data_IF_381152037906
#
_entry.id   IF_381152037906
#
_cell.length_a   1.000
_cell.length_b   1.000
_cell.length_c   1.000
_cell.angle_alpha   90.00
_cell.angle_beta   90.00
_cell.angle_gamma   90.00
#
_symmetry.space_group_name_H-M   'P 1'
#
loop_
_entity.id
_entity.type
_entity.pdbx_description
1 polymer ?
#
# COMPACT_ATOMS: atom_id res chain seq x y z
N UNK A 1 22.54 -6.08 18.59
CA UNK A 1 21.94 -6.14 17.66
C UNK A 1 21.53 -4.53 17.47
N UNK A 2 20.74 -4.44 18.59
CA UNK A 2 19.87 -2.18 18.60
C UNK A 2 21.14 -1.12 18.04
N UNK A 3 22.48 -1.96 18.83
CA UNK A 3 23.50 -0.56 18.49
C UNK A 3 24.23 -0.82 16.83
N UNK A 4 23.82 -2.08 16.07
CA UNK A 4 24.91 -2.11 14.80
C UNK A 4 24.03 -1.69 13.62
N UNK A 5 22.81 -2.03 14.01
CA UNK A 5 21.92 -1.25 13.01
C UNK A 5 22.47 0.28 12.60
N UNK A 6 22.47 1.41 14.04
CA UNK A 6 23.03 2.50 13.26
C UNK A 6 24.01 2.65 13.46
N UNK A 7 25.33 1.84 13.24
CA UNK A 7 26.34 2.29 12.36
C UNK A 7 26.05 2.18 10.99
N UNK A 8 25.08 1.33 10.56
CA UNK A 8 25.22 1.82 9.07
C UNK A 8 23.87 2.65 8.48
N UNK A 9 23.03 2.89 9.49
CA UNK A 9 21.93 3.42 8.84
C UNK A 9 21.84 4.86 9.51
N UNK A 10 21.55 5.76 8.92
CA UNK A 10 21.95 7.51 9.01
C UNK A 10 19.72 7.85 9.68
N UNK A 11 19.12 6.99 9.51
CA UNK A 11 17.46 7.44 9.81
C UNK A 11 16.96 5.68 9.79
N UNK A 12 16.01 5.10 11.00
CA UNK A 12 15.34 4.40 10.86
C UNK A 12 14.37 4.05 9.90
N UNK A 13 14.02 5.03 9.14
CA UNK A 13 13.26 4.91 7.58
C UNK A 13 13.52 3.97 6.89
N UNK A 14 15.17 4.00 6.80
CA UNK A 14 15.32 3.23 5.65
C UNK A 14 15.29 1.79 5.87
N UNK A 15 15.31 1.27 7.22
CA UNK A 15 14.69 0.18 7.31
C UNK A 15 13.21 -0.60 8.04
N UNK A 16 12.76 0.54 8.37
CA UNK A 16 11.29 0.53 9.03
C UNK A 16 10.53 1.88 9.57
N UNK A 17 9.03 1.48 8.91
CA UNK A 17 8.87 2.99 9.31
C UNK A 17 7.42 3.40 8.42
N UNK A 18 6.72 4.40 8.56
CA UNK A 18 5.21 4.72 7.59
C UNK A 18 5.48 6.03 7.14
N UNK A 19 5.53 5.70 5.71
CA UNK A 19 5.51 6.37 4.94
C UNK A 19 4.10 7.49 4.14
N UNK A 20 3.63 8.57 4.14
CA UNK A 20 2.60 8.98 3.64
C UNK A 20 2.80 9.77 2.51
N UNK A 21 1.75 9.42 1.99
CA UNK A 21 1.81 10.00 0.49
C UNK A 21 0.89 10.20 -0.44
N UNK A 22 0.37 11.02 -1.43
CA UNK A 22 -0.48 11.47 -2.07
C UNK A 22 0.03 11.08 -3.71
N UNK A 23 -1.25 10.11 -4.26
CA UNK A 23 -1.09 9.83 -5.55
C UNK A 23 -1.28 11.15 -6.47
N UNK A 24 -0.36 11.84 -7.57
CA UNK A 24 -1.01 13.04 -7.97
C UNK A 24 -1.10 12.53 -9.67
N UNK A 25 -0.98 11.62 -10.07
CA UNK A 25 -1.52 11.21 -11.33
C UNK A 25 -1.96 10.21 -11.47
N UNK A 26 -2.79 10.01 -13.06
CA UNK A 26 -3.52 8.13 -13.34
C UNK A 26 -4.57 8.39 -12.32
N UNK A 27 -5.55 7.48 -12.96
CA UNK A 27 -7.01 7.35 -11.91
C UNK A 27 -6.91 6.74 -10.49
N UNK A 28 -5.16 6.89 -10.12
CA UNK A 28 -5.06 6.95 -8.74
C UNK A 28 -5.07 8.76 -8.05
N UNK A 29 -5.00 9.47 -8.61
CA UNK A 29 -5.27 10.74 -8.48
C UNK A 29 -6.18 11.66 -7.26
N UNK A 30 -5.23 11.83 -6.53
CA UNK A 30 -6.41 12.59 -5.49
C UNK A 30 -6.07 11.36 -4.47
N UNK A 31 -5.83 10.00 -4.60
CA UNK A 31 -5.86 9.15 -3.22
C UNK A 31 -4.86 9.29 -2.78
N UNK A 32 -4.80 8.90 -0.94
CA UNK A 32 -3.70 9.17 -0.01
C UNK A 32 -3.40 7.87 0.40
N UNK A 33 -1.55 7.33 0.76
CA UNK A 33 -1.59 5.95 1.01
C UNK A 33 -0.58 6.16 1.71
N UNK A 34 -0.34 4.89 2.96
CA UNK A 34 0.70 4.47 4.13
C UNK A 34 1.46 3.65 3.38
N UNK A 35 2.98 3.64 3.23
CA UNK A 35 3.62 2.32 3.03
C UNK A 35 4.32 2.09 4.06
N UNK A 36 3.86 0.85 5.10
CA UNK A 36 4.46 0.59 6.24
C UNK A 36 5.42 -0.33 5.55
N UNK A 37 6.61 -0.46 6.50
CA UNK A 37 7.69 -1.10 6.30
C UNK A 37 8.24 -1.75 7.87
N UNK A 38 8.01 -2.89 8.41
CA UNK A 38 8.39 -3.21 9.81
C UNK A 38 9.83 -3.76 9.89
N UNK A 39 10.82 -3.66 9.02
CA UNK A 39 11.73 -4.26 8.97
C UNK A 39 12.55 -5.69 8.76
N UNK A 40 11.37 -6.29 9.15
CA UNK A 40 11.04 -7.97 9.87
C UNK A 40 10.88 -8.35 8.74
N UNK A 41 11.31 -7.47 7.48
CA UNK A 41 10.93 -8.39 6.13
C UNK A 41 8.83 -8.22 5.30
N UNK A 42 8.16 -8.03 6.32
CA UNK A 42 6.96 -7.54 5.84
C UNK A 42 6.83 -6.28 5.52
N UNK A 43 6.16 -5.79 4.45
CA UNK A 43 5.64 -4.39 3.91
C UNK A 43 4.58 -4.39 3.45
N UNK A 44 4.08 -3.29 2.97
CA UNK A 44 2.31 -3.21 2.55
C UNK A 44 2.06 -1.73 2.65
N UNK A 45 1.09 -1.43 1.38
CA UNK A 45 0.64 -0.03 1.52
C UNK A 45 -1.01 -0.20 1.78
N UNK A 46 -1.26 1.06 2.56
CA UNK A 46 -2.44 1.08 3.57
C UNK A 46 -2.90 2.30 2.64
N UNK A 47 -4.92 2.09 2.00
CA UNK A 47 -5.06 2.65 1.07
C UNK A 47 -6.07 3.68 1.79
N UNK A 48 -5.86 4.85 2.30
CA UNK A 48 -6.93 5.76 3.13
C UNK A 48 -8.13 6.40 2.14
N UNK A 49 -8.20 6.38 0.95
CA UNK A 49 -9.59 6.20 0.33
C UNK A 49 -10.57 5.23 -0.03
N UNK A 50 -9.52 4.05 0.29
CA UNK A 50 -10.25 2.65 0.44
C UNK A 50 -10.73 2.38 1.49
N UNK A 51 -10.97 2.68 2.17
CA UNK A 51 -11.14 2.73 3.67
C UNK A 51 -10.18 1.74 4.69
N UNK A 52 -9.32 2.20 4.62
CA UNK A 52 -7.80 1.78 4.61
C UNK A 52 -7.77 0.15 4.31
N UNK A 53 -8.15 -0.30 3.11
CA UNK A 53 -7.40 -1.09 2.21
C UNK A 53 -5.82 -1.27 2.32
N UNK A 54 -5.35 -2.61 2.51
CA UNK A 54 -4.19 -3.49 2.43
C UNK A 54 -3.75 -3.58 0.88
N UNK A 55 -2.95 -3.18 0.45
CA UNK A 55 -2.28 -3.41 -0.99
C UNK A 55 -1.31 -3.71 -1.61
N UNK A 56 -0.59 -4.29 -2.22
CA UNK A 56 0.73 -4.27 -2.11
C UNK A 56 1.40 -5.33 -1.03
N UNK A 57 1.09 -5.61 -0.68
CA UNK A 57 1.28 -6.78 0.76
C UNK A 57 2.61 -8.10 0.27
N UNK A 58 4.28 -7.34 0.52
CA UNK A 58 4.90 -8.67 0.40
C UNK A 58 5.86 -9.15 1.60
N UNK A 59 6.02 -10.07 1.87
CA UNK A 59 7.31 -10.87 2.89
C UNK A 59 8.24 -11.44 2.18
N UNK A 60 9.66 -10.80 2.73
CA UNK A 60 10.66 -11.37 2.29
C UNK A 60 10.60 -11.13 0.73
N UNK A 61 10.33 -10.36 0.72
CA UNK A 61 10.03 -10.24 -1.60
C UNK A 61 9.24 -11.16 -1.80
N UNK A 62 8.76 -11.58 -0.85
CA UNK A 62 7.74 -12.79 -1.75
C UNK A 62 6.20 -11.65 -1.44
N UNK A 63 5.75 -11.80 -2.65
CA UNK A 63 3.74 -11.42 -2.89
C UNK A 63 3.24 -12.09 -2.73
N UNK A 64 2.38 -11.40 -1.38
CA UNK A 64 1.16 -11.66 -0.91
C UNK A 64 0.09 -11.74 -1.04
N UNK A 65 0.00 -10.22 -1.56
CA UNK A 65 -1.29 -9.36 -2.51
C UNK A 65 -1.63 -10.16 -4.04
N UNK A 66 -3.07 -10.13 -4.48
CA UNK A 66 -3.24 -9.92 -5.75
C UNK A 66 -3.92 -8.86 -5.79
N UNK A 67 -3.39 -8.06 -7.21
CA UNK A 67 -3.53 -6.52 -7.72
C UNK A 67 -4.20 -6.93 -8.72
N UNK A 68 -5.59 -6.30 -9.12
CA UNK A 68 -6.17 -6.37 -10.27
C UNK A 68 -5.83 -5.17 -10.82
N UNK A 69 -6.26 -5.42 -12.62
CA UNK A 69 -6.01 -4.26 -13.21
C UNK A 69 -7.04 -2.90 -12.80
N UNK A 70 -7.86 -3.52 -12.08
CA UNK A 70 -8.48 -1.96 -11.57
C UNK A 70 -7.65 -1.49 -10.67
N UNK A 71 -6.81 -0.37 -11.32
CA UNK A 71 -6.29 0.74 -10.60
C UNK A 71 -6.69 1.28 -9.51
N UNK A 72 -5.97 1.51 -8.24
CA UNK A 72 -5.90 1.89 -7.25
C UNK A 72 -6.82 3.29 -7.75
N UNK A 73 -8.26 3.79 -7.08
CA UNK A 73 -9.11 4.88 -7.33
C UNK A 73 -10.17 5.47 -6.01
N UNK A 74 -9.90 6.39 -6.28
CA UNK A 74 -10.43 7.27 -5.21
C UNK A 74 -12.06 6.00 -5.69
N UNK A 75 -12.81 6.30 -4.30
CA UNK A 75 -14.25 5.15 -4.00
C UNK A 75 -15.39 6.47 -5.19
N UNK A 76 -15.03 7.83 -5.13
CA UNK A 76 -15.70 8.67 -5.92
C UNK A 76 -15.92 8.28 -7.38
N UNK A 77 -14.37 7.51 -8.14
CA UNK A 77 -14.76 7.19 -9.55
C UNK A 77 -15.58 5.94 -9.73
N UNK A 78 -15.96 5.57 -8.90
CA UNK A 78 -16.82 3.82 -9.05
C UNK A 78 -18.14 4.60 -9.77
N UNK A 79 -17.98 3.64 -11.18
CA UNK A 79 -19.95 3.82 -11.92
C UNK A 79 -20.76 2.94 -10.94
N UNK A 80 -21.56 3.58 -10.48
CA UNK A 80 -23.20 2.71 -9.77
C UNK A 80 -23.43 1.58 -10.57
N UNK A 81 -23.17 1.54 -11.60
CA UNK A 81 -23.61 0.01 -12.45
C UNK A 81 -23.37 -1.26 -11.01
N UNK A 82 -24.14 -2.16 -11.50
CA UNK A 82 -23.68 -3.35 -10.23
C UNK A 82 -23.06 -4.46 -10.45
N UNK A 83 -22.35 -4.10 -11.23
CA UNK A 83 -20.72 -4.63 -11.30
C UNK A 83 -19.75 -4.00 -10.67
N UNK A 84 -19.67 -2.73 -9.65
CA UNK A 84 -18.92 -1.66 -9.28
C UNK A 84 -18.11 -2.01 -8.47
N UNK A 85 -18.47 -3.89 -7.47
CA UNK A 85 -17.73 -4.33 -6.44
C UNK A 85 -17.02 -5.34 -6.75
N UNK A 86 -17.55 -5.63 -7.71
CA UNK A 86 -16.31 -6.90 -8.25
C UNK A 86 -14.89 -6.31 -8.65
N UNK A 87 -14.81 -5.14 -9.24
CA UNK A 87 -13.95 -4.39 -9.95
C UNK A 87 -12.99 -3.74 -9.05
N UNK A 88 -13.73 -3.52 -7.71
CA UNK A 88 -12.57 -2.88 -6.70
C UNK A 88 -12.24 -3.98 -5.95
N UNK A 89 -12.58 -5.18 -5.46
CA UNK A 89 -11.84 -5.93 -4.72
C UNK A 89 -10.49 -6.56 -5.19
N UNK A 90 -9.54 -6.02 -4.99
CA UNK A 90 -8.18 -7.00 -4.78
C UNK A 90 -8.61 -8.37 -4.08
N UNK A 91 -8.73 -9.28 -4.90
CA UNK A 91 -8.96 -10.81 -4.18
C UNK A 91 -8.49 -11.34 -3.07
N UNK A 92 -8.07 -10.83 -2.12
CA UNK A 92 -7.00 -11.17 -1.02
C UNK A 92 -7.22 -13.29 -1.40
N UNK A 93 -6.43 -13.38 -0.48
CA UNK A 93 -6.16 -15.17 -0.34
C UNK A 93 -6.66 -15.33 0.82
#
# INVERSE_FOLDING_TARGET
MKNEIWSWIGDLSQVAGIKHYELRSGRAKGTEAFDVRTGAGLAFTVVKDRALDIAWASYKDTALSFITPTVLSPPLFLSLRATGFYVAFTRGY
#
